data_IF_227395506271
#
_entry.id   IF_227395506271
#
_cell.length_a   1.000
_cell.length_b   1.000
_cell.length_c   1.000
_cell.angle_alpha   90.00
_cell.angle_beta   90.00
_cell.angle_gamma   90.00
#
_symmetry.space_group_name_H-M   'P 1'
#
loop_
_entity.id
_entity.type
_entity.pdbx_description
1 polymer ?
#
# COMPACT_ATOMS: atom_id res chain seq x y z
N UNK A 1 -7.53 -25.10 0.33
CA UNK A 1 -7.95 -23.97 -0.07
C UNK A 1 -6.88 -22.98 -0.78
N UNK A 2 -6.95 -22.56 -1.91
CA UNK A 2 -5.79 -21.76 -2.86
C UNK A 2 -5.87 -20.33 -2.77
N UNK A 3 -5.35 -19.51 -3.03
CA UNK A 3 -5.19 -18.38 -2.85
C UNK A 3 -6.31 -17.55 -3.66
N UNK A 4 -6.89 -17.86 -5.16
CA UNK A 4 -7.68 -17.65 -5.60
C UNK A 4 -9.10 -17.79 -5.40
N UNK A 5 -9.04 -19.11 -4.49
CA UNK A 5 -10.49 -19.42 -3.71
C UNK A 5 -10.62 -18.35 -2.77
N UNK A 6 -9.60 -17.79 -1.96
CA UNK A 6 -9.49 -16.92 -0.94
C UNK A 6 -9.87 -15.81 -1.26
N UNK A 7 -9.57 -14.82 -2.33
CA UNK A 7 -9.95 -13.63 -3.10
C UNK A 7 -11.47 -14.00 -3.39
N UNK A 8 -12.14 -14.86 -4.32
CA UNK A 8 -13.15 -15.34 -4.66
C UNK A 8 -14.36 -14.76 -2.95
N UNK A 9 -13.59 -16.05 -1.74
CA UNK A 9 -14.61 -15.86 -0.86
C UNK A 9 -14.54 -14.67 -0.34
N UNK A 10 -13.46 -13.66 -0.29
CA UNK A 10 -13.40 -12.48 0.20
C UNK A 10 -14.30 -11.35 -0.65
N UNK A 11 -14.13 -11.65 -2.10
CA UNK A 11 -14.91 -10.80 -2.86
C UNK A 11 -16.46 -11.06 -3.03
N UNK A 12 -16.68 -12.25 -2.73
CA UNK A 12 -18.13 -12.55 -2.63
C UNK A 12 -19.03 -11.71 -1.07
N UNK A 13 -18.13 -11.22 -0.19
CA UNK A 13 -18.66 -10.69 1.11
C UNK A 13 -19.34 -9.12 0.02
N UNK A 14 -20.60 -9.74 1.02
CA UNK A 14 -21.05 -7.80 0.69
C UNK A 14 -20.95 -7.22 1.57
N UNK A 15 -19.76 -5.93 1.59
CA UNK A 15 -19.57 -4.96 2.10
C UNK A 15 -20.10 -3.71 1.61
N UNK A 16 -20.65 -2.70 2.49
CA UNK A 16 -20.80 -1.44 3.04
C UNK A 16 -20.09 -0.91 3.33
N UNK A 17 -19.26 -1.05 4.26
CA UNK A 17 -18.75 -0.31 5.62
C UNK A 17 -17.34 0.02 4.86
N UNK A 18 -16.89 1.25 4.55
CA UNK A 18 -15.45 1.72 4.00
C UNK A 18 -14.24 1.38 4.28
N UNK A 19 -14.47 0.91 5.76
CA UNK A 19 -13.02 0.17 6.41
C UNK A 19 -12.72 -1.60 6.46
N UNK A 20 -14.19 -1.83 6.37
CA UNK A 20 -14.33 -3.58 5.62
C UNK A 20 -13.88 -3.61 4.16
N UNK A 21 -14.20 -2.55 3.42
CA UNK A 21 -13.69 -2.94 2.04
C UNK A 21 -11.96 -2.52 1.83
N UNK A 22 -12.04 -1.44 2.68
CA UNK A 22 -10.39 -1.57 2.70
C UNK A 22 -9.53 -2.22 3.26
N UNK A 23 -10.30 -2.89 4.33
CA UNK A 23 -9.22 -4.31 4.98
C UNK A 23 -9.75 -5.38 3.29
N UNK A 24 -10.18 -5.48 3.19
CA UNK A 24 -10.78 -6.47 1.87
C UNK A 24 -9.84 -6.28 0.89
N UNK A 25 -9.57 -4.92 0.28
CA UNK A 25 -8.64 -4.85 -1.07
C UNK A 25 -7.28 -5.17 -0.14
N UNK A 26 -6.70 -4.81 0.62
CA UNK A 26 -5.22 -5.21 1.70
C UNK A 26 -5.30 -5.95 1.51
N UNK A 27 -6.02 -7.46 2.16
CA UNK A 27 -6.29 -8.78 1.61
C UNK A 27 -5.81 -9.55 0.60
N UNK A 28 -6.68 -9.06 -0.29
CA UNK A 28 -6.07 -9.37 -1.71
C UNK A 28 -5.33 -8.50 -2.43
N UNK A 29 -4.97 -7.71 -2.02
CA UNK A 29 -3.22 -7.26 -2.57
C UNK A 29 -2.41 -8.01 -2.16
N UNK A 30 -2.23 -8.18 -0.58
CA UNK A 30 -1.43 -9.32 -0.27
C UNK A 30 -1.19 -10.72 -0.73
N UNK A 31 -2.71 -11.23 -0.91
CA UNK A 31 -2.27 -12.61 -1.07
C UNK A 31 -1.87 -12.56 -2.65
N UNK A 32 -2.20 -11.92 -3.37
CA UNK A 32 -2.05 -11.65 -4.78
C UNK A 32 -0.31 -11.13 -4.87
N UNK A 33 -0.09 -10.66 -4.23
CA UNK A 33 1.55 -10.37 -4.64
C UNK A 33 2.74 -11.50 -3.28
N UNK A 34 1.71 -12.60 -2.89
CA UNK A 34 2.34 -13.48 -2.26
C UNK A 34 3.02 -13.14 -0.83
N UNK A 35 2.47 -11.70 -0.42
CA UNK A 35 3.17 -11.09 1.23
C UNK A 35 2.93 -11.45 2.17
N UNK A 36 3.63 -11.81 3.09
CA UNK A 36 3.10 -12.57 4.50
C UNK A 36 2.42 -11.91 5.08
N UNK A 37 1.49 -12.25 5.83
CA UNK A 37 0.64 -11.57 6.76
C UNK A 37 1.21 -11.81 8.34
N UNK A 38 1.17 -10.72 9.38
CA UNK A 38 1.83 -10.54 10.20
C UNK A 38 0.65 -11.31 11.61
N UNK A 39 1.32 -12.06 12.37
CA UNK A 39 0.15 -13.17 12.72
C UNK A 39 0.36 -12.88 14.39
N UNK A 40 -0.13 -12.75 15.52
CA UNK A 40 -0.05 -12.29 17.20
C UNK A 40 -1.01 -13.87 17.74
N UNK A 41 -0.24 -14.30 18.19
CA UNK A 41 -0.79 -15.58 18.89
C UNK A 41 -1.49 -16.69 17.55
N UNK A 42 -2.86 -16.91 17.73
CA UNK A 42 -3.76 -17.87 17.17
C UNK A 42 -4.36 -17.54 15.84
N UNK A 43 -4.00 -16.00 15.60
CA UNK A 43 -4.55 -15.03 14.49
C UNK A 43 -4.09 -13.80 14.36
N UNK A 44 -4.43 -13.18 13.33
CA UNK A 44 -3.54 -11.94 12.37
C UNK A 44 -3.53 -10.90 13.57
N UNK A 45 -2.38 -10.06 13.40
CA UNK A 45 -1.90 -8.95 14.63
C UNK A 45 -2.79 -7.65 13.92
N UNK A 46 -4.18 -7.57 14.94
CA UNK A 46 -4.45 -6.69 14.69
C UNK A 46 -4.64 -4.97 14.73
N UNK A 47 -3.20 -4.83 15.62
CA UNK A 47 -2.44 -3.69 15.38
C UNK A 47 -1.82 -3.36 13.67
N UNK A 48 -1.09 -4.24 13.24
CA UNK A 48 -0.38 -4.82 12.01
C UNK A 48 -1.47 -4.04 10.67
N UNK A 49 -2.63 -4.46 11.31
CA UNK A 49 -3.87 -4.79 9.86
C UNK A 49 -4.33 -3.60 10.60
N UNK A 50 -4.58 -2.41 11.43
CA UNK A 50 -5.37 -1.29 11.52
C UNK A 50 -3.78 -0.34 10.72
N UNK A 51 -2.83 -0.69 10.54
CA UNK A 51 -1.81 0.45 10.43
C UNK A 51 -1.75 0.15 8.68
N UNK A 52 -1.90 -1.00 8.21
CA UNK A 52 -1.86 -1.53 6.52
C UNK A 52 -2.97 -0.81 5.88
N UNK A 53 -4.28 -0.54 7.02
CA UNK A 53 -5.44 0.14 6.30
C UNK A 53 -5.76 1.76 6.60
N UNK A 54 -4.70 2.34 7.41
CA UNK A 54 -5.03 3.57 7.79
C UNK A 54 -5.60 3.62 9.36
N UNK A 55 -5.95 2.92 9.98
CA UNK A 55 -7.28 2.49 11.13
C UNK A 55 -6.60 2.73 12.09
N UNK A 56 -7.30 2.82 13.20
CA UNK A 56 -7.12 2.44 14.59
C UNK A 56 -7.39 0.96 14.92
N UNK A 57 -6.74 0.26 16.02
CA UNK A 57 -6.92 -0.89 16.37
C UNK A 57 -8.25 -0.97 16.73
N UNK A 58 -9.00 0.40 17.28
CA UNK A 58 -10.40 0.01 18.32
C UNK A 58 -11.42 -0.70 16.99
N UNK A 59 -11.42 -0.64 15.70
CA UNK A 59 -11.75 -1.40 14.98
C UNK A 59 -12.44 -2.56 14.98
N UNK A 60 -11.73 -3.33 15.53
CA UNK A 60 -11.68 -4.70 15.58
C UNK A 60 -12.40 -5.26 17.15
N UNK A 61 -12.53 -3.91 18.16
CA UNK A 61 -13.08 -4.84 19.65
C UNK A 61 -14.17 -5.01 19.57
N UNK A 62 -14.83 -6.26 20.27
CA UNK A 62 -16.14 -6.94 19.80
C UNK A 62 -17.52 -5.39 19.80
N UNK A 63 -16.94 -4.70 20.78
CA UNK A 63 -18.24 -3.33 20.93
C UNK A 63 -17.77 -2.27 19.51
N UNK A 64 -17.17 -2.42 19.33
CA UNK A 64 -16.77 -0.96 18.28
C UNK A 64 -16.15 -2.06 16.50
N UNK A 65 -16.32 -3.06 16.50
CA UNK A 65 -16.27 -3.91 15.35
C UNK A 65 -17.58 -4.06 14.82
N UNK A 66 -17.73 -3.52 13.36
CA UNK A 66 -18.59 -4.05 12.19
C UNK A 66 -18.91 -5.48 11.96
N UNK A 67 -20.10 -6.22 12.21
CA UNK A 67 -20.08 -7.53 11.35
C UNK A 67 -19.42 -7.85 10.00
N UNK A 68 -19.36 -6.55 9.16
CA UNK A 68 -18.68 -6.55 7.95
C UNK A 68 -17.11 -6.48 8.35
N UNK A 69 -16.33 -6.26 9.01
CA UNK A 69 -15.10 -6.46 9.50
C UNK A 69 -14.81 -7.88 10.10
N UNK A 70 -15.34 -8.01 10.84
CA UNK A 70 -15.75 -9.40 11.61
C UNK A 70 -15.64 -10.38 10.70
N UNK A 71 -16.38 -10.40 9.70
CA UNK A 71 -16.82 -11.53 8.83
C UNK A 71 -15.18 -11.53 8.20
N UNK A 72 -14.84 -10.54 7.59
CA UNK A 72 -13.36 -10.43 6.67
C UNK A 72 -12.47 -10.73 7.71
N UNK A 73 -12.07 -10.50 8.83
CA UNK A 73 -11.21 -11.09 10.18
C UNK A 73 -11.36 -12.42 10.05
N UNK A 74 -12.58 -13.09 9.90
CA UNK A 74 -12.72 -14.08 10.34
C UNK A 74 -12.42 -15.34 8.82
N UNK A 75 -12.81 -14.96 7.85
CA UNK A 75 -12.42 -15.37 6.21
C UNK A 75 -10.75 -15.57 6.45
N UNK A 76 -10.00 -14.66 6.96
CA UNK A 76 -8.53 -14.37 6.46
C UNK A 76 -7.83 -15.73 7.97
N UNK A 77 -8.26 -15.32 9.11
CA UNK A 77 -7.96 -16.23 10.03
C UNK A 77 -8.11 -17.46 9.67
N UNK A 78 -9.38 -18.06 9.28
CA UNK A 78 -9.79 -19.41 9.02
C UNK A 78 -8.85 -20.10 8.17
N UNK A 79 -8.48 -19.30 6.78
CA UNK A 79 -7.83 -20.15 5.50
C UNK A 79 -6.30 -19.30 5.39
N UNK A 80 -5.93 -18.53 5.87
CA UNK A 80 -4.23 -17.78 5.92
C UNK A 80 -3.62 -18.96 6.43
N UNK A 81 -3.62 -19.70 7.37
CA UNK A 81 -2.87 -21.08 7.85
C UNK A 81 -2.85 -21.98 6.15
N UNK A 82 -3.76 -22.59 5.81
CA UNK A 82 -3.80 -23.30 4.81
C UNK A 82 -3.25 -22.87 3.78
N UNK A 83 -2.53 -21.29 3.31
CA UNK A 83 -2.16 -20.54 1.95
C UNK A 83 -0.52 -20.63 1.65
N UNK A 84 0.03 -21.07 3.07
CA UNK A 84 1.46 -21.41 2.93
C UNK A 84 2.15 -20.06 2.25
N UNK A 85 1.36 -19.18 2.78
CA UNK A 85 1.54 -17.97 2.73
C UNK A 85 2.55 -17.42 3.68
N UNK A 86 4.17 -17.73 3.50
CA UNK A 86 4.82 -17.12 4.99
C UNK A 86 4.48 -16.31 6.25
N UNK A 87 4.11 -16.85 6.97
CA UNK A 87 3.90 -16.06 7.93
C UNK A 87 5.10 -15.01 8.89
N UNK A 88 5.07 -14.26 8.87
CA UNK A 88 5.98 -13.10 9.57
C UNK A 88 5.86 -13.59 11.19
N UNK A 89 6.65 -14.30 11.41
CA UNK A 89 6.51 -14.59 13.44
C UNK A 89 6.91 -13.48 13.73
N UNK A 90 6.59 -13.56 14.49
CA UNK A 90 6.75 -12.23 15.45
C UNK A 90 7.84 -11.07 15.74
N UNK A 91 7.89 -10.12 14.93
CA UNK A 91 8.63 -9.12 15.05
C UNK A 91 9.01 -8.96 16.52
N UNK A 92 10.13 -9.54 17.38
CA UNK A 92 10.30 -8.76 18.27
C UNK A 92 11.01 -7.18 18.00
N UNK A 93 10.62 -6.40 18.99
CA UNK A 93 10.75 -5.12 19.11
C UNK A 93 12.30 -4.89 19.02
N UNK A 94 12.89 -5.67 17.99
CA UNK A 94 14.57 -5.16 17.39
C UNK A 94 15.23 -3.95 17.07
N UNK A 95 15.63 -2.86 18.01
CA UNK A 95 16.14 -1.67 17.33
C UNK A 95 16.34 -1.35 15.94
N UNK A 96 16.94 -2.56 15.56
CA UNK A 96 17.72 -2.62 14.00
C UNK A 96 16.25 -2.59 12.87
N UNK A 97 14.85 -3.04 13.31
CA UNK A 97 13.55 -3.07 12.48
C UNK A 97 13.21 -1.46 12.15
N UNK A 98 13.22 -1.01 13.26
CA UNK A 98 12.96 0.92 13.25
C UNK A 98 13.82 1.53 12.79
N UNK A 99 15.40 1.27 12.78
CA UNK A 99 16.51 1.58 12.11
C UNK A 99 16.02 1.88 10.62
N UNK A 100 15.70 0.36 10.43
CA UNK A 100 15.58 -0.16 8.22
C UNK A 100 14.44 0.36 8.30
N UNK A 101 13.38 0.69 8.92
CA UNK A 101 11.90 1.67 8.57
C UNK A 101 11.99 2.77 8.62
N UNK A 102 13.14 3.56 9.34
CA UNK A 102 13.52 4.82 9.14
C UNK A 102 14.50 4.65 8.17
N UNK A 103 15.70 4.27 7.74
CA UNK A 103 16.13 4.38 6.16
C UNK A 103 14.97 4.21 5.37
N UNK A 104 14.55 3.23 5.21
CA UNK A 104 13.19 3.42 4.31
C UNK A 104 12.29 4.21 4.02
N UNK A 105 11.79 4.96 4.89
CA UNK A 105 10.98 6.14 5.19
C UNK A 105 12.03 7.44 4.24
N UNK A 106 13.37 7.53 4.82
CA UNK A 106 14.36 8.41 4.02
C UNK A 106 14.49 8.11 2.59
N UNK A 107 14.98 7.16 2.50
CA UNK A 107 14.81 6.91 1.20
C UNK A 107 13.55 6.71 0.12
N UNK A 108 12.48 7.15 0.33
CA UNK A 108 11.49 7.04 -0.18
C UNK A 108 11.10 8.39 0.17
N UNK A 109 11.31 9.39 0.93
CA UNK A 109 11.37 10.82 0.60
C UNK A 109 12.24 11.41 -0.11
N UNK A 110 13.90 10.86 -0.19
CA UNK A 110 14.82 11.32 -1.03
C UNK A 110 14.60 10.83 -2.45
N UNK A 111 13.87 9.77 -2.82
CA UNK A 111 13.32 9.19 -4.08
C UNK A 111 12.36 10.24 -4.27
N UNK A 112 10.80 11.00 -4.11
CA UNK A 112 10.10 11.21 -4.40
C UNK A 112 10.71 13.08 -4.41
N UNK A 113 11.55 13.47 -3.85
CA UNK A 113 12.36 14.99 -4.05
C UNK A 113 13.17 14.67 -5.03
N UNK A 114 13.70 13.34 -5.50
CA UNK A 114 14.58 13.71 -6.41
C UNK A 114 13.62 13.16 -7.79
N UNK A 115 12.81 12.47 -8.00
CA UNK A 115 11.70 12.61 -9.04
C UNK A 115 10.69 13.86 -8.96
N UNK A 116 10.97 14.76 -8.11
CA UNK A 116 10.21 16.34 -8.31
C UNK A 116 11.26 16.76 -9.09
N UNK A 117 12.10 16.94 -8.33
CA UNK A 117 13.47 17.89 -9.13
C UNK A 117 13.85 17.65 -10.56
N UNK A 118 14.05 16.56 -11.09
CA UNK A 118 13.79 15.52 -12.31
C UNK A 118 12.73 16.24 -13.23
N UNK A 119 11.16 16.31 -12.76
CA UNK A 119 10.15 16.63 -13.26
C UNK A 119 10.26 17.93 -13.73
N UNK A 120 10.95 18.88 -12.65
CA UNK A 120 11.26 20.50 -12.70
C UNK A 120 12.23 20.62 -14.05
N UNK A 121 13.65 19.96 -13.57
CA UNK A 121 14.90 20.14 -14.87
C UNK A 121 14.33 19.79 -15.89
N UNK A 122 13.22 19.03 -16.37
CA UNK A 122 12.64 18.47 -17.69
C UNK A 122 11.92 19.19 -18.47
N UNK A 123 10.81 19.77 -17.67
CA UNK A 123 10.20 20.86 -17.78
C UNK A 123 10.82 22.61 -17.99
N UNK A 124 12.09 23.03 -17.36
CA UNK A 124 13.08 23.66 -17.65
C UNK A 124 13.56 23.51 -18.99
N UNK A 125 14.19 22.80 -19.22
CA UNK A 125 14.83 21.78 -20.21
C UNK A 125 13.75 21.97 -21.40
N UNK A 126 12.53 21.48 -21.51
CA UNK A 126 11.86 21.95 -22.53
C UNK A 126 11.17 23.43 -22.48
N UNK A 127 10.85 24.66 -21.72
CA UNK A 127 10.76 25.35 -21.82
C UNK A 127 11.58 26.37 -22.90
N UNK A 128 13.19 25.72 -21.87
CA UNK A 128 14.14 26.22 -22.75
C UNK A 128 14.48 26.30 -24.40
N UNK A 129 13.83 24.68 -24.97
CA UNK A 129 13.94 24.11 -25.98
C UNK A 129 12.86 25.08 -27.15
N UNK A 130 11.68 25.02 -26.70
CA UNK A 130 10.45 25.91 -27.12
C UNK A 130 11.01 27.47 -27.43
N UNK A 131 11.55 27.97 -26.00
CA UNK A 131 11.83 29.17 -26.48
C UNK A 131 12.95 29.46 -27.72
N UNK A 132 14.46 28.53 -27.43
CA UNK A 132 14.96 28.69 -28.74
C UNK A 132 14.25 27.98 -30.07
N UNK A 133 13.31 27.10 -30.28
CA UNK A 133 12.61 27.46 -31.66
C UNK A 133 11.72 28.72 -31.82
N UNK A 134 11.43 29.42 -30.60
CA UNK A 134 10.37 30.59 -30.65
C UNK A 134 11.62 31.49 -31.39
N UNK A 135 12.85 31.98 -30.85
CA UNK A 135 13.71 32.94 -31.51
C UNK A 135 13.88 32.41 -32.90
N UNK A 136 14.46 31.19 -33.07
CA UNK A 136 14.78 30.85 -34.79
C UNK A 136 13.59 31.42 -35.37
N UNK A 137 12.54 30.80 -35.30
CA UNK A 137 11.47 31.15 -36.16
C UNK A 137 11.08 32.86 -35.94
N UNK A 138 11.72 33.23 -35.46
CA UNK A 138 10.96 35.07 -35.68
C UNK A 138 11.80 35.78 -36.03
N UNK A 139 13.77 35.32 -36.03
CA UNK A 139 14.27 35.25 -37.18
C UNK A 139 14.61 35.19 -38.43
N UNK A 140 13.74 34.45 -38.85
CA UNK A 140 13.52 33.97 -40.08
C UNK A 140 12.63 34.90 -40.81
N UNK A 141 11.08 35.37 -39.70
CA UNK A 141 10.02 36.10 -40.52
C UNK A 141 10.46 37.31 -40.71
N UNK A 142 11.66 38.03 -39.40
CA UNK A 142 12.31 39.60 -40.00
C UNK A 142 13.19 39.81 -41.61
N UNK A 143 13.17 38.81 -42.46
CA UNK A 143 13.68 38.44 -43.49
C UNK A 143 13.12 38.06 -45.09
N UNK A 144 12.14 37.97 -44.67
CA UNK A 144 11.07 38.35 -46.05
C UNK A 144 10.14 39.48 -46.40
#
# INVERSE_FOLDING_TARGET
MDAIELINELNSLNLKNERAIALRAMAVEKINGGQPFLKHGNGLNLTWLANEIGTSRQIFYPDRCSIEIANVLQTLNKNLDKLNISSMAKTSNSSKDKRVQTHILKVREENAFLRSRIRQLEMLKSSIFTNSLLIDLADDDLLS
#
